data_IF_180788260433
#
_entry.id   IF_180788260433
#
_cell.length_a   1.000
_cell.length_b   1.000
_cell.length_c   1.000
_cell.angle_alpha   90.00
_cell.angle_beta   90.00
_cell.angle_gamma   90.00
#
_symmetry.space_group_name_H-M   'P 1'
#
loop_
_entity.id
_entity.type
_entity.pdbx_description
1 polymer ?
#
# COMPACT_ATOMS: atom_id res chain seq x y z
N UNK A 1 -3.77 -4.29 -12.09
CA UNK A 1 -4.92 -4.24 -12.52
C UNK A 1 -6.04 -4.75 -13.02
N UNK A 2 -5.34 -6.71 -13.59
CA UNK A 2 -6.32 -6.98 -14.22
C UNK A 2 -7.01 -7.61 -13.27
N UNK A 3 -6.66 -7.86 -11.80
CA UNK A 3 -7.55 -8.63 -10.95
C UNK A 3 -8.79 -7.50 -10.67
N UNK A 4 -8.65 -6.41 -11.13
CA UNK A 4 -9.86 -5.32 -10.48
C UNK A 4 -10.55 -5.32 -12.14
N UNK A 5 -9.81 -5.39 -13.02
CA UNK A 5 -10.60 -5.83 -14.47
C UNK A 5 -11.46 -6.97 -14.23
N UNK A 6 -10.99 -7.83 -13.76
CA UNK A 6 -11.84 -9.07 -13.53
C UNK A 6 -13.15 -9.07 -12.77
N UNK A 7 -12.62 -8.65 -11.38
CA UNK A 7 -14.12 -8.62 -10.51
C UNK A 7 -15.07 -7.32 -10.95
N UNK A 8 -14.77 -6.35 -11.86
CA UNK A 8 -15.46 -5.24 -11.75
C UNK A 8 -15.80 -4.83 -13.34
N UNK A 9 -14.87 -5.28 -14.23
CA UNK A 9 -14.97 -4.74 -15.66
C UNK A 9 -14.45 -3.34 -15.58
N UNK A 10 -13.70 -3.14 -14.95
CA UNK A 10 -12.81 -1.64 -14.89
C UNK A 10 -11.20 -1.89 -14.19
N UNK A 11 -10.28 -1.05 -15.04
CA UNK A 11 -9.45 -1.21 -14.24
C UNK A 11 -8.48 -0.48 -12.85
N UNK A 12 -9.39 0.15 -13.09
CA UNK A 12 -9.53 0.99 -11.86
C UNK A 12 -10.79 1.98 -10.82
N UNK A 13 -11.73 2.48 -11.74
CA UNK A 13 -12.31 2.93 -11.31
C UNK A 13 -13.46 1.45 -10.76
N UNK A 14 -13.65 1.05 -10.45
CA UNK A 14 -14.32 -0.80 -9.92
C UNK A 14 -15.60 -0.04 -9.77
N UNK A 15 -15.70 0.68 -8.85
CA UNK A 15 -17.30 0.74 -8.20
C UNK A 15 -17.93 -0.95 -7.33
N UNK A 16 -16.87 -1.02 -6.94
CA UNK A 16 -17.03 -2.62 -6.80
C UNK A 16 -17.79 -2.92 -5.53
N UNK A 17 -17.01 -1.59 -4.11
CA UNK A 17 -17.43 -2.23 -3.06
C UNK A 17 -18.84 -1.02 -2.87
N UNK A 18 -19.76 -1.41 -2.48
CA UNK A 18 -21.27 -0.55 -2.44
C UNK A 18 -21.86 -0.85 -1.03
N UNK A 19 -22.74 0.34 -0.52
CA UNK A 19 -23.59 0.11 0.72
C UNK A 19 -24.19 -1.67 0.70
N UNK A 20 -24.01 -1.78 1.57
CA UNK A 20 -24.68 -3.49 1.47
C UNK A 20 -23.59 -4.50 1.64
N UNK A 21 -22.37 -4.07 0.72
CA UNK A 21 -20.88 -5.32 0.28
C UNK A 21 -20.44 -4.57 -0.95
N UNK A 22 -20.39 -6.12 -1.81
CA UNK A 22 -20.31 -5.97 -3.22
C UNK A 22 -21.13 -6.21 -3.84
N UNK A 23 -20.81 -5.33 -5.61
CA UNK A 23 -21.30 -5.20 -6.72
C UNK A 23 -21.07 -6.92 -7.08
N UNK A 24 -21.08 -7.46 -7.11
CA UNK A 24 -20.74 -8.93 -7.77
C UNK A 24 -20.21 -9.93 -7.15
N UNK A 25 -20.16 -11.45 -7.00
CA UNK A 25 -19.52 -12.15 -6.36
C UNK A 25 -18.12 -12.11 -6.76
N UNK A 26 -17.08 -13.25 -6.67
CA UNK A 26 -15.96 -13.36 -7.31
C UNK A 26 -16.12 -14.49 -8.66
N UNK A 27 -15.22 -14.19 -9.40
CA UNK A 27 -15.14 -15.10 -10.62
C UNK A 27 -14.47 -16.08 -10.67
N UNK A 28 -14.90 -17.10 -10.85
CA UNK A 28 -14.28 -18.35 -10.58
C UNK A 28 -12.97 -19.08 -11.40
N UNK A 29 -11.90 -19.75 -9.95
CA UNK A 29 -10.64 -19.35 -10.37
C UNK A 29 -10.08 -18.09 -9.63
N UNK A 30 -10.66 -17.07 -9.42
CA UNK A 30 -10.32 -15.99 -8.64
C UNK A 30 -8.93 -15.97 -7.74
N UNK A 31 -9.43 -16.67 -7.14
CA UNK A 31 -8.45 -16.58 -5.64
C UNK A 31 -7.52 -17.31 -6.08
N UNK A 32 -7.28 -18.53 -6.80
CA UNK A 32 -6.22 -19.51 -7.40
C UNK A 32 -5.27 -18.64 -8.05
N UNK A 33 -5.83 -17.65 -8.91
CA UNK A 33 -4.86 -16.65 -9.79
C UNK A 33 -3.86 -15.60 -8.81
N UNK A 34 -4.94 -15.10 -7.81
CA UNK A 34 -4.39 -14.21 -6.83
C UNK A 34 -3.60 -15.09 -5.70
N UNK A 35 -3.55 -16.39 -5.45
CA UNK A 35 -2.34 -17.14 -4.54
C UNK A 35 -1.56 -17.34 -5.42
N UNK A 36 -1.38 -17.75 -6.53
CA UNK A 36 -0.47 -17.88 -7.67
C UNK A 36 0.47 -16.56 -7.87
N UNK A 37 -0.25 -15.69 -7.90
CA UNK A 37 0.45 -14.32 -7.80
C UNK A 37 1.03 -13.75 -6.53
N UNK A 38 0.63 -13.83 -5.60
CA UNK A 38 0.87 -13.64 -4.29
C UNK A 38 2.17 -14.54 -3.90
N UNK A 39 2.38 -15.52 -4.22
CA UNK A 39 3.87 -16.62 -4.15
C UNK A 39 4.86 -16.20 -4.91
N UNK A 40 4.52 -15.52 -6.27
CA UNK A 40 5.73 -15.44 -7.13
C UNK A 40 6.00 -13.81 -7.06
N UNK A 41 5.11 -12.81 -5.72
CA UNK A 41 5.03 -11.29 -5.73
C UNK A 41 6.75 -11.23 -4.97
N UNK A 42 7.47 -11.80 -4.98
CA UNK A 42 9.17 -10.87 -4.40
C UNK A 42 9.71 -10.10 -4.76
N UNK A 43 8.77 -9.12 -5.51
CA UNK A 43 9.82 -8.08 -6.18
C UNK A 43 10.08 -7.29 -5.72
N UNK A 44 9.27 -6.93 -4.18
CA UNK A 44 9.53 -6.22 -2.91
C UNK A 44 10.57 -6.50 -3.05
N UNK A 45 10.93 -7.48 -2.50
CA UNK A 45 12.67 -7.83 -2.46
C UNK A 45 13.67 -7.29 -3.24
N UNK A 46 13.55 -7.35 -4.68
CA UNK A 46 14.16 -7.03 -5.69
C UNK A 46 14.43 -5.18 -5.43
N UNK A 47 13.30 -4.59 -5.27
CA UNK A 47 13.05 -3.01 -5.03
C UNK A 47 13.94 -2.42 -3.63
N UNK A 48 13.88 -3.38 -2.81
CA UNK A 48 14.55 -3.39 -1.38
C UNK A 48 16.02 -3.22 -1.92
N UNK A 49 16.45 -4.25 -2.44
CA UNK A 49 17.92 -4.18 -2.37
C UNK A 49 18.50 -3.35 -3.15
N UNK A 50 17.94 -2.42 -3.94
CA UNK A 50 18.21 -1.07 -5.48
C UNK A 50 17.87 -0.51 -4.33
N UNK A 51 17.07 -0.14 -2.94
CA UNK A 51 16.90 1.60 -2.82
C UNK A 51 17.54 1.43 -1.15
N UNK A 52 16.76 0.47 -0.08
CA UNK A 52 16.90 0.89 1.07
C UNK A 52 18.53 0.78 1.75
N UNK A 53 19.88 0.28 0.71
CA UNK A 53 20.83 -0.33 1.14
C UNK A 53 21.65 1.18 0.61
N UNK A 54 21.24 1.55 -0.27
CA UNK A 54 21.47 2.97 -1.54
C UNK A 54 21.99 3.70 -0.72
N UNK A 55 23.12 4.45 -0.95
CA UNK A 55 23.87 5.46 -0.09
C UNK A 55 23.32 6.75 -0.43
N UNK A 56 22.90 6.71 -1.79
CA UNK A 56 22.25 8.32 -2.80
C UNK A 56 21.24 7.94 -1.85
N UNK A 57 20.30 7.03 -1.90
CA UNK A 57 19.23 7.16 -2.16
C UNK A 57 19.21 7.64 -0.02
N UNK A 58 19.77 7.48 0.68
CA UNK A 58 19.75 7.80 2.25
C UNK A 58 19.94 8.90 2.71
N UNK A 59 21.34 9.34 1.57
CA UNK A 59 21.37 10.91 1.58
C UNK A 59 20.30 12.13 0.76
N UNK A 60 19.70 10.88 0.28
CA UNK A 60 18.12 12.44 -0.13
C UNK A 60 17.04 12.34 0.79
N UNK A 61 16.93 11.08 2.05
CA UNK A 61 15.82 11.09 2.54
C UNK A 61 15.86 10.91 4.14
N UNK A 62 17.32 10.61 4.61
CA UNK A 62 17.64 10.75 6.10
C UNK A 62 17.69 12.02 6.90
N UNK A 63 17.16 12.40 7.23
CA UNK A 63 17.01 13.75 8.49
C UNK A 63 16.10 14.62 7.03
N UNK A 64 14.99 14.88 6.07
CA UNK A 64 14.61 15.54 5.51
C UNK A 64 13.29 15.15 6.08
N UNK A 65 12.33 16.59 6.37
CA UNK A 65 11.36 16.62 6.66
C UNK A 65 10.81 15.84 8.28
N UNK A 66 12.18 16.14 9.14
CA UNK A 66 11.43 15.36 10.52
C UNK A 66 10.10 16.55 10.69
N UNK A 67 9.24 15.32 11.22
CA UNK A 67 8.21 15.34 12.19
C UNK A 67 7.95 15.17 13.33
N UNK A 68 7.73 16.40 14.47
CA UNK A 68 7.55 15.44 16.10
C UNK A 68 6.40 14.72 16.21
N UNK A 69 6.13 13.95 17.02
CA UNK A 69 4.74 13.47 17.24
C UNK A 69 3.81 14.56 17.32
N UNK A 70 4.07 15.39 18.37
CA UNK A 70 3.46 16.50 18.55
C UNK A 70 3.06 17.47 17.63
N UNK A 71 3.49 17.73 16.66
CA UNK A 71 3.38 18.65 15.69
C UNK A 71 2.57 17.55 13.97
N UNK A 72 3.13 16.29 14.33
CA UNK A 72 1.79 15.47 13.53
C UNK A 72 0.29 15.21 14.26
N UNK A 73 -0.10 15.67 15.10
CA UNK A 73 -0.94 15.44 16.01
C UNK A 73 -2.02 17.07 16.27
N UNK A 74 -0.97 17.68 15.87
CA UNK A 74 -1.47 19.74 16.06
C UNK A 74 -2.27 18.98 14.49
N UNK A 75 -1.37 19.12 13.59
CA UNK A 75 -1.55 18.95 12.30
C UNK A 75 -2.81 17.71 11.59
N UNK A 76 -3.05 17.09 12.43
CA UNK A 76 -3.97 15.77 11.91
C UNK A 76 -4.09 14.75 11.24
N UNK A 77 -2.37 15.00 10.89
CA UNK A 77 -1.43 13.95 10.33
C UNK A 77 -2.16 12.43 10.88
N UNK A 78 -2.20 11.59 9.94
CA UNK A 78 -3.28 9.94 9.96
C UNK A 78 -1.83 9.09 9.19
N UNK A 79 -2.12 8.18 9.51
CA UNK A 79 -1.38 6.98 8.80
C UNK A 79 -0.04 6.25 8.91
N UNK A 80 0.75 6.21 7.62
CA UNK A 80 2.22 6.54 8.03
C UNK A 80 3.34 7.48 8.31
N UNK A 81 2.48 8.64 8.34
CA UNK A 81 2.88 9.84 9.14
C UNK A 81 2.96 10.51 10.27
N UNK A 82 2.28 9.51 11.17
CA UNK A 82 1.65 9.20 12.12
C UNK A 82 2.99 8.38 12.92
N UNK A 83 2.81 7.22 12.14
CA UNK A 83 3.82 5.97 12.55
C UNK A 83 5.33 6.48 12.48
N UNK A 84 5.41 7.10 11.41
CA UNK A 84 7.06 7.44 11.43
C UNK A 84 7.97 8.86 11.92
N UNK A 85 6.74 9.22 12.91
CA UNK A 85 6.69 10.70 13.99
C UNK A 85 7.07 9.63 15.61
N UNK A 86 6.80 8.34 15.69
CA UNK A 86 7.12 7.42 16.90
C UNK A 86 5.71 7.35 17.33
N UNK A 87 4.80 7.66 16.68
CA UNK A 87 3.43 7.13 17.78
C UNK A 87 2.70 5.75 16.98
N UNK A 88 2.64 4.85 17.76
CA UNK A 88 2.43 3.19 17.81
C UNK A 88 1.08 3.64 18.24
N UNK A 89 -0.10 3.07 17.27
CA UNK A 89 -1.13 3.38 17.12
C UNK A 89 -2.15 3.27 18.81
N UNK A 90 -3.10 3.95 18.87
CA UNK A 90 -4.32 3.48 20.03
C UNK A 90 -4.83 2.37 19.23
#
# INVERSE_FOLDING_TARGET
MEFYEHVSGARLHAAYVRQGGVAFDLPHGFLDDIFKWGTQFSRVDEIEEVVTGNRIWKERTIGIGPVTAKQALDYSFSGVMLRGSGLRGI
#
